data_IF_863638912724
#
_entry.id   IF_863638912724
#
_cell.length_a   1.000
_cell.length_b   1.000
_cell.length_c   1.000
_cell.angle_alpha   90.00
_cell.angle_beta   90.00
_cell.angle_gamma   90.00
#
_symmetry.space_group_name_H-M   'P 1'
#
loop_
_entity.id
_entity.type
_entity.pdbx_description
1 polymer ?
#
# COMPACT_ATOMS: atom_id res chain seq x y z
N UNK A 1 11.78 -9.33 9.10
CA UNK A 1 10.71 -9.10 8.81
C UNK A 1 9.88 -7.82 8.62
N UNK A 2 10.25 -6.56 7.93
CA UNK A 2 9.83 -5.51 6.82
C UNK A 2 9.52 -6.07 5.45
N UNK A 3 10.65 -7.14 5.38
CA UNK A 3 10.91 -8.10 3.94
C UNK A 3 9.77 -8.94 3.61
N UNK A 4 9.34 -9.65 4.79
CA UNK A 4 8.35 -10.66 4.67
C UNK A 4 7.04 -9.69 4.39
N UNK A 5 6.24 -8.69 5.17
CA UNK A 5 5.63 -8.23 4.89
C UNK A 5 5.31 -7.19 3.61
N UNK A 6 6.22 -6.53 3.38
CA UNK A 6 6.22 -5.98 1.63
C UNK A 6 5.81 -7.27 0.67
N UNK A 7 6.12 -8.47 0.70
CA UNK A 7 6.17 -9.94 -0.22
C UNK A 7 4.79 -9.81 0.61
N UNK A 8 4.23 -10.29 1.46
CA UNK A 8 2.93 -10.41 1.64
C UNK A 8 1.70 -9.76 1.11
N UNK A 9 1.99 -8.33 1.24
CA UNK A 9 0.85 -6.95 0.25
C UNK A 9 1.50 -7.02 -1.15
N UNK A 10 2.72 -7.07 -1.61
CA UNK A 10 3.04 -7.60 -2.76
C UNK A 10 2.01 -8.38 -3.58
N UNK A 11 2.17 -10.06 -3.06
CA UNK A 11 1.51 -10.80 -3.91
C UNK A 11 -0.34 -11.14 -3.19
N UNK A 12 -0.59 -9.81 -2.53
CA UNK A 12 -2.13 -9.85 -2.37
C UNK A 12 -2.62 -9.28 -3.53
N UNK A 13 -1.82 -8.33 -4.04
CA UNK A 13 -2.46 -6.98 -4.54
C UNK A 13 -2.35 -7.92 -6.01
N UNK A 14 -1.12 -8.67 -6.58
CA UNK A 14 -0.27 -9.23 -7.31
C UNK A 14 -1.93 -10.56 -7.84
N UNK A 15 -2.23 -11.09 -6.54
CA UNK A 15 -3.33 -11.68 -6.74
C UNK A 15 -4.68 -11.28 -6.99
N UNK A 16 -4.95 -10.10 -6.15
CA UNK A 16 -5.94 -9.36 -6.86
C UNK A 16 -6.01 -9.14 -8.30
N UNK A 17 -5.01 -8.42 -9.09
CA UNK A 17 -4.79 -8.18 -10.42
C UNK A 17 -5.05 -9.13 -11.33
N UNK A 18 -4.73 -10.10 -11.42
CA UNK A 18 -5.16 -11.70 -11.67
C UNK A 18 -6.24 -12.30 -11.65
N UNK A 19 -7.00 -11.72 -10.65
CA UNK A 19 -8.15 -12.29 -10.60
C UNK A 19 -9.25 -11.28 -11.37
N UNK A 20 -8.88 -9.64 -10.98
CA UNK A 20 -9.92 -8.60 -12.03
C UNK A 20 -9.54 -9.32 -13.75
N UNK A 21 -8.58 -9.55 -13.81
CA UNK A 21 -8.12 -10.24 -15.33
C UNK A 21 -9.12 -11.13 -15.85
N UNK A 22 -8.74 -12.06 -14.77
CA UNK A 22 -9.73 -13.23 -15.34
C UNK A 22 -11.11 -13.15 -14.92
N UNK A 23 -12.12 -12.38 -13.92
CA UNK A 23 -13.30 -11.95 -13.62
C UNK A 23 -13.51 -11.55 -15.48
N UNK A 24 -13.05 -10.12 -15.41
CA UNK A 24 -13.09 -9.75 -16.98
C UNK A 24 -12.83 -10.39 -18.40
N UNK A 25 -12.02 -11.41 -18.60
CA UNK A 25 -12.33 -12.37 -19.17
C UNK A 25 -13.61 -13.09 -19.32
N UNK A 26 -13.56 -13.53 -18.12
CA UNK A 26 -15.36 -14.76 -18.08
C UNK A 26 -16.34 -13.74 -18.42
N UNK A 27 -16.55 -12.83 -18.88
CA UNK A 27 -17.98 -11.62 -18.69
C UNK A 27 -18.57 -10.96 -17.36
N UNK A 28 -17.68 -11.10 -16.41
CA UNK A 28 -18.04 -10.44 -14.86
C UNK A 28 -18.58 -9.37 -14.78
N UNK A 29 -19.01 -8.18 -14.65
CA UNK A 29 -19.54 -6.71 -14.32
C UNK A 29 -18.24 -6.52 -13.59
N UNK A 30 -19.03 -5.59 -12.69
CA UNK A 30 -17.83 -4.85 -11.99
C UNK A 30 -17.32 -5.56 -11.05
N UNK A 31 -16.02 -5.60 -10.88
CA UNK A 31 -14.94 -6.27 -9.77
C UNK A 31 -14.11 -5.04 -9.36
N UNK A 32 -13.65 -5.69 -8.19
CA UNK A 32 -12.71 -4.68 -7.08
C UNK A 32 -12.01 -5.08 -6.04
N UNK A 33 -11.25 -4.43 -5.66
CA UNK A 33 -10.84 -4.83 -3.85
C UNK A 33 -11.83 -3.80 -3.25
N UNK A 34 -11.58 -3.95 -2.40
CA UNK A 34 -12.28 -3.44 -0.52
C UNK A 34 -11.10 -2.88 0.23
N UNK A 35 -10.38 -1.64 0.52
CA UNK A 35 -9.48 -1.64 1.01
C UNK A 35 -10.16 -0.33 2.71
N UNK A 36 -9.47 -0.50 3.60
CA UNK A 36 -9.85 0.09 4.86
C UNK A 36 -8.84 1.39 4.90
N UNK A 37 -9.78 2.74 5.05
CA UNK A 37 -9.11 3.60 4.50
C UNK A 37 -9.41 4.89 5.62
N UNK A 38 -8.90 4.53 6.46
CA UNK A 38 -8.75 5.24 7.82
C UNK A 38 -8.61 7.20 7.96
N UNK A 39 -9.66 7.82 7.54
CA UNK A 39 -9.23 9.30 7.97
C UNK A 39 -8.21 9.19 9.09
N UNK A 40 -7.11 9.57 9.24
CA UNK A 40 -6.50 10.03 9.98
C UNK A 40 -6.63 11.80 10.37
N UNK A 41 -6.64 12.22 11.47
CA UNK A 41 -6.65 13.94 11.63
C UNK A 41 -6.13 14.18 12.61
N UNK A 42 -4.85 15.15 11.89
CA UNK A 42 -3.84 15.57 12.83
C UNK A 42 -4.62 16.57 13.83
N UNK A 43 -4.17 16.46 15.03
CA UNK A 43 -4.86 17.49 16.38
C UNK A 43 -3.79 18.29 16.28
N UNK A 44 -2.31 17.95 16.31
CA UNK A 44 -1.14 19.09 16.76
C UNK A 44 -0.77 19.71 15.45
N UNK A 45 0.34 20.45 15.09
CA UNK A 45 1.03 21.27 14.74
C UNK A 45 2.18 21.58 14.47
N UNK A 46 3.15 20.50 15.31
CA UNK A 46 4.17 20.78 15.24
C UNK A 46 4.42 19.89 14.21
N UNK A 47 5.99 20.34 13.79
CA UNK A 47 6.81 19.66 12.80
C UNK A 47 7.00 18.56 12.29
N UNK A 48 7.20 17.98 13.69
CA UNK A 48 7.06 16.37 14.23
C UNK A 48 5.73 15.50 13.73
N UNK A 49 4.60 16.26 14.26
CA UNK A 49 3.40 15.59 14.26
C UNK A 49 2.92 15.24 12.92
N UNK A 50 3.07 16.34 11.92
CA UNK A 50 2.30 16.45 10.41
C UNK A 50 3.61 15.61 9.70
N UNK A 51 5.10 15.39 10.38
CA UNK A 51 6.18 14.13 9.87
C UNK A 51 4.95 12.92 9.66
N UNK A 52 5.19 12.75 11.11
CA UNK A 52 4.73 11.57 12.17
C UNK A 52 2.99 10.99 11.26
N UNK A 53 2.11 12.23 10.95
CA UNK A 53 1.12 12.01 10.40
C UNK A 53 0.76 11.39 9.21
N UNK A 54 2.16 12.11 8.16
CA UNK A 54 2.62 12.16 6.77
C UNK A 54 2.71 10.41 6.46
N UNK A 55 3.92 9.59 7.60
CA UNK A 55 4.03 8.51 7.62
C UNK A 55 3.04 7.45 7.80
N UNK A 56 2.36 7.75 8.98
CA UNK A 56 1.29 6.66 8.99
C UNK A 56 0.09 6.78 7.87
N UNK A 57 -0.13 8.30 7.21
CA UNK A 57 -1.05 7.98 5.61
C UNK A 57 -0.93 7.25 4.56
N UNK A 58 1.14 7.18 4.69
CA UNK A 58 2.16 6.18 3.93
C UNK A 58 1.47 4.73 3.88
N UNK A 59 1.52 4.69 5.37
CA UNK A 59 1.38 2.92 5.86
C UNK A 59 0.03 2.74 5.53
N UNK A 60 -1.12 3.46 6.09
CA UNK A 60 -2.21 2.66 6.35
C UNK A 60 -3.33 2.77 4.97
N UNK A 61 -2.53 4.27 3.89
CA UNK A 61 -3.86 4.37 2.80
C UNK A 61 -2.62 4.14 1.95
N UNK A 62 -1.80 5.04 1.50
CA UNK A 62 -0.86 5.03 0.19
C UNK A 62 -0.05 3.71 -0.33
N UNK A 63 0.50 3.11 0.60
CA UNK A 63 1.25 2.14 0.52
C UNK A 63 0.07 0.86 -0.65
N UNK A 64 -1.02 0.90 -0.52
CA UNK A 64 -1.74 -0.13 -0.91
C UNK A 64 -2.90 0.90 -2.32
N UNK A 65 -3.14 1.62 -2.01
CA UNK A 65 -3.27 2.86 -3.25
C UNK A 65 -2.74 3.25 -4.42
N UNK A 66 -1.28 3.04 -4.09
CA UNK A 66 -0.24 3.46 -4.43
C UNK A 66 -0.39 2.66 -5.48
N UNK A 67 -0.21 1.24 -5.77
CA UNK A 67 0.05 0.21 -6.74
C UNK A 67 -1.19 -0.07 -7.54
N UNK A 68 -2.62 0.42 -7.00
CA UNK A 68 -3.38 0.10 -7.40
C UNK A 68 -3.93 1.43 -8.48
N UNK A 69 -3.73 2.55 -8.10
CA UNK A 69 -3.79 3.69 -8.92
C UNK A 69 -2.98 4.36 -9.86
N UNK A 70 -1.27 4.12 -9.25
CA UNK A 70 -0.13 4.67 -9.76
C UNK A 70 0.56 3.69 -10.59
N UNK A 71 0.55 2.67 -10.29
CA UNK A 71 1.38 1.54 -10.34
C UNK A 71 2.60 0.94 -9.61
N UNK A 72 3.04 2.12 -8.61
CA UNK A 72 4.09 2.14 -8.17
C UNK A 72 4.17 2.32 -6.35
N UNK A 73 4.87 1.54 -5.56
CA UNK A 73 5.02 1.74 -3.90
C UNK A 73 5.38 3.32 -3.92
N UNK A 74 5.01 3.97 -2.69
CA UNK A 74 5.47 5.43 -2.47
C UNK A 74 7.17 5.11 -1.70
N UNK A 75 7.95 5.72 -2.11
CA UNK A 75 9.05 5.33 -1.95
C UNK A 75 9.64 5.46 -0.53
N UNK A 76 9.20 7.00 0.02
CA UNK A 76 8.91 6.78 1.81
C UNK A 76 8.32 5.39 2.25
N UNK A 77 7.99 4.26 1.64
CA UNK A 77 7.82 3.43 2.36
C UNK A 77 9.19 2.32 2.67
N UNK A 78 10.25 2.58 2.21
CA UNK A 78 11.37 2.40 2.41
C UNK A 78 12.00 2.89 3.84
N UNK A 79 11.73 4.18 4.40
CA UNK A 79 12.01 4.54 5.57
C UNK A 79 11.19 3.78 6.67
N UNK A 80 9.81 3.26 6.21
CA UNK A 80 8.83 2.78 7.43
C UNK A 80 9.37 0.88 7.19
N UNK A 81 9.92 0.42 6.27
CA UNK A 81 9.98 -0.58 5.56
C UNK A 81 11.54 -1.33 5.26
N UNK A 82 12.76 -0.56 5.64
CA UNK A 82 13.92 -0.75 5.51
C UNK A 82 14.22 -2.42 5.02
N UNK A 83 14.44 -2.11 3.52
CA UNK A 83 15.40 -3.33 2.92
C UNK A 83 16.04 -3.94 3.89
N UNK A 84 16.05 -5.03 4.12
CA UNK A 84 17.57 -5.98 4.92
C UNK A 84 18.38 -5.91 3.41
N UNK A 85 19.25 -4.80 3.84
CA UNK A 85 20.19 -5.21 2.39
C UNK A 85 21.03 -6.46 1.75
N UNK A 86 20.18 -7.03 1.65
CA UNK A 86 20.64 -8.45 1.14
C UNK A 86 20.81 -8.63 -0.26
N UNK A 87 22.00 -8.26 -0.61
CA UNK A 87 22.23 -8.78 -1.40
C UNK A 87 23.11 -9.59 -1.40
N UNK A 88 22.21 -10.69 -1.94
CA UNK A 88 22.86 -11.97 -2.64
C UNK A 88 21.85 -12.36 -3.51
#
# INVERSE_FOLDING_TARGET
>A
MADKVRRVVHHLLLSHELTVNSCHSGGHGRVGIAVNSPSGVCRLRTEQDLETHGLHDVFQNRWFLGLLFTDTYPAVLDEIFPGTGDDE
#
